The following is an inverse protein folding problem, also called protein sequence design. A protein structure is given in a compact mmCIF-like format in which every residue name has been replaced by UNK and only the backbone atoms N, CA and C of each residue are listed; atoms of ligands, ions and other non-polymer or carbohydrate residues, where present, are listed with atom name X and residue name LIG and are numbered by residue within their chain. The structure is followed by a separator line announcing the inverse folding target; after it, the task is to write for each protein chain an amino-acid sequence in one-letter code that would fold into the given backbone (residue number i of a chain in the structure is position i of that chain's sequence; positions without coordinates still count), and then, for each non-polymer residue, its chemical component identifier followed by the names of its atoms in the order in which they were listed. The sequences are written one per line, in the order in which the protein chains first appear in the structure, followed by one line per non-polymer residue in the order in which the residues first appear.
data_IF_416627431186
#
_entry.id   IF_416627431186
#
_cell.length_a   1.000
_cell.length_b   1.000
_cell.length_c   1.000
_cell.angle_alpha   90.00
_cell.angle_beta   90.00
_cell.angle_gamma   90.00
#
_symmetry.space_group_name_H-M   'P 1'
#
loop_
_entity.id
_entity.type
_entity.pdbx_description
1 polymer ?
#
# COMPACT_ATOMS: atom_id res chain seq x y z
N UNK A 1 15.80 -6.13 -15.33
CA UNK A 1 16.45 -5.18 -14.48
C UNK A 1 15.06 -5.24 -12.98
N UNK A 2 15.39 -5.05 -11.67
CA UNK A 2 13.79 -4.86 -11.02
C UNK A 2 14.46 -3.60 -10.40
N UNK A 3 13.39 -2.87 -10.96
CA UNK A 3 13.43 -1.53 -10.04
C UNK A 3 12.74 -1.64 -8.68
N UNK A 4 12.95 -1.53 -7.19
CA UNK A 4 12.38 -1.45 -6.47
C UNK A 4 11.88 -0.22 -5.80
N UNK A 5 10.36 -0.53 -6.39
CA UNK A 5 9.40 0.85 -5.76
C UNK A 5 9.80 1.17 -4.26
N UNK A 6 9.67 2.52 -3.98
CA UNK A 6 10.36 3.31 -3.40
C UNK A 6 9.44 2.87 -1.99
N UNK A 7 7.93 2.35 -2.30
CA UNK A 7 6.28 2.31 -1.49
C UNK A 7 6.57 0.60 -1.94
N UNK A 8 6.55 -0.33 -1.15
CA UNK A 8 6.06 -1.65 -1.47
C UNK A 8 5.14 -2.42 -0.25
N UNK A 9 4.37 -3.32 -0.36
CA UNK A 9 4.47 -4.52 0.78
C UNK A 9 5.04 -5.40 0.51
N UNK A 10 5.74 -6.08 2.07
CA UNK A 10 6.63 -7.15 1.78
C UNK A 10 6.05 -7.69 3.12
N UNK A 11 5.91 -9.40 2.58
CA UNK A 11 5.19 -10.64 3.74
C UNK A 11 4.60 -9.61 5.00
N UNK A 12 3.55 -8.57 4.69
CA UNK A 12 2.59 -7.74 5.44
C UNK A 12 3.30 -7.13 6.06
N UNK A 13 4.14 -6.46 5.68
CA UNK A 13 5.13 -4.65 6.16
C UNK A 13 4.59 -4.12 4.93
N UNK A 14 4.41 -2.83 4.89
CA UNK A 14 4.30 -1.64 4.53
C UNK A 14 5.91 -1.11 4.95
N UNK A 15 6.69 -1.20 3.37
CA UNK A 15 8.11 -0.86 3.59
C UNK A 15 8.11 0.63 2.63
N UNK A 16 8.65 2.01 3.12
CA UNK A 16 8.96 3.10 2.60
C UNK A 16 10.43 3.56 2.52
N UNK A 17 10.77 3.43 1.44
CA UNK A 17 12.37 3.98 1.21
C UNK A 17 13.03 2.86 2.03
N UNK A 18 13.02 1.51 1.59
CA UNK A 18 13.51 0.68 2.84
C UNK A 18 13.30 0.57 4.49
N UNK A 19 12.60 1.43 4.93
CA UNK A 19 11.96 1.06 6.34
C UNK A 19 10.50 0.48 6.17
N UNK A 20 9.98 -0.43 7.48
CA UNK A 20 9.29 -0.91 7.61
C UNK A 20 8.48 0.22 8.41
N UNK A 21 7.40 0.79 8.10
CA UNK A 21 6.26 1.56 8.30
C UNK A 21 5.04 1.16 8.98
N UNK A 22 4.40 0.43 8.65
CA UNK A 22 3.76 -0.53 9.52
C UNK A 22 3.81 -1.96 9.01
N UNK A 23 3.13 -2.92 10.22
CA UNK A 23 2.97 -4.22 10.33
C UNK A 23 1.67 -4.67 9.92
N UNK A 24 1.56 -5.94 9.59
CA UNK A 24 -0.11 -6.40 9.46
C UNK A 24 -0.93 -6.13 8.42
N UNK A 25 -0.17 -5.57 7.51
CA UNK A 25 -0.71 -4.82 6.22
C UNK A 25 -2.05 -5.83 5.83
N UNK A 26 -3.03 -6.02 5.59
CA UNK A 26 -4.03 -7.10 5.42
C UNK A 26 -3.97 -7.27 3.77
N UNK A 27 -4.35 -8.48 3.47
CA UNK A 27 -3.80 -9.19 2.27
C UNK A 27 -5.15 -8.27 1.12
N UNK A 28 -5.84 -7.66 1.38
CA UNK A 28 -7.01 -7.18 0.69
C UNK A 28 -6.87 -5.59 0.32
N UNK A 29 -5.64 -5.00 0.79
CA UNK A 29 -4.87 -4.04 0.45
C UNK A 29 -4.19 -3.49 -0.15
N UNK A 30 -4.49 -2.48 -1.34
CA UNK A 30 -3.78 -2.79 -2.59
C UNK A 30 -2.72 -1.75 -2.76
N UNK A 31 -2.05 -1.66 -3.17
CA UNK A 31 -0.59 -0.18 -2.86
C UNK A 31 -0.20 0.38 -4.29
N UNK A 32 -0.57 1.18 -5.52
CA UNK A 32 -0.31 1.15 -6.52
C UNK A 32 1.14 2.35 -6.31
N UNK A 33 2.30 2.18 -6.57
CA UNK A 33 3.00 3.38 -6.46
C UNK A 33 2.88 4.12 -7.90
N UNK A 34 3.27 5.44 -7.08
CA UNK A 34 2.85 6.56 -8.51
C UNK A 34 4.43 6.30 -9.29
N UNK A 35 4.13 6.23 -10.51
CA UNK A 35 5.32 6.11 -11.90
C UNK A 35 5.92 7.47 -12.51
N UNK A 36 5.03 8.55 -11.60
CA UNK A 36 6.27 10.27 -12.06
C UNK A 36 5.94 10.42 -13.50
N UNK A 37 4.84 10.58 -13.82
CA UNK A 37 4.48 11.67 -14.83
C UNK A 37 3.15 12.37 -14.63
N UNK A 38 2.87 12.49 -13.42
CA UNK A 38 1.80 13.68 -13.01
C UNK A 38 1.33 13.17 -11.29
N UNK A 39 1.98 12.49 -10.47
CA UNK A 39 1.51 12.00 -9.08
C UNK A 39 3.11 11.93 -8.64
N UNK A 40 3.00 12.76 -7.38
CA UNK A 40 4.02 12.98 -6.51
C UNK A 40 5.14 11.96 -6.55
N UNK A 41 6.32 12.14 -7.05
CA UNK A 41 7.70 11.49 -6.49
C UNK A 41 8.35 10.83 -5.12
N UNK A 42 7.57 9.74 -5.63
CA UNK A 42 7.57 8.95 -4.17
C UNK A 42 6.62 8.78 -3.51
N UNK A 43 5.21 8.85 -4.00
CA UNK A 43 3.92 8.62 -3.48
C UNK A 43 3.39 7.51 -4.10
N UNK A 44 2.29 6.74 -3.74
CA UNK A 44 1.20 5.59 -3.62
C UNK A 44 -0.10 5.87 -3.65
N UNK A 45 -0.55 5.26 -5.04
CA UNK A 45 -2.06 5.23 -3.92
C UNK A 45 -2.55 4.23 -3.33
N UNK A 46 -3.50 3.92 -2.05
CA UNK A 46 -3.81 3.03 -1.42
C UNK A 46 -5.56 2.74 -1.94
N UNK A 47 -5.64 1.37 -1.40
CA UNK A 47 -6.85 1.04 -1.88
C UNK A 47 -6.97 -0.66 -0.97
N UNK A 48 -8.31 -0.57 -1.20
CA UNK A 48 -8.66 -1.95 -0.35
C UNK A 48 -9.89 -2.99 -1.61
N UNK A 49 -10.20 -3.73 -1.05
CA UNK A 49 -11.22 -4.51 -1.81
C UNK A 49 -11.90 -5.20 -0.72
N UNK A 50 -13.39 -5.50 -0.90
CA UNK A 50 -14.67 -6.02 -0.30
C UNK A 50 -15.31 -6.61 -1.11
N UNK A 51 -15.41 -7.36 -0.28
CA UNK A 51 -16.03 -8.93 -1.19
C UNK A 51 -17.93 -8.43 -1.13
N UNK A 52 -18.02 -7.84 0.00
CA UNK A 52 -19.82 -7.05 -0.09
C UNK A 52 -19.74 -5.65 -0.79
N UNK A 53 -21.20 -5.72 -1.32
CA UNK A 53 -21.85 -4.22 -1.48
C UNK A 53 -22.17 -3.82 -0.05
N UNK A 54 -21.61 -3.07 0.68
CA UNK A 54 -22.29 -1.93 1.55
C UNK A 54 -21.80 -0.81 1.74
N UNK A 55 -22.58 0.62 1.64
CA UNK A 55 -21.98 2.24 1.57
C UNK A 55 -20.69 2.10 2.39
N UNK A 56 -20.50 1.47 3.46
CA UNK A 56 -19.12 1.71 4.09
C UNK A 56 -18.43 0.18 4.46
N UNK A 57 -17.30 0.33 4.52
CA UNK A 57 -16.05 -0.52 4.58
C UNK A 57 -14.97 0.11 5.55
N UNK A 58 -14.67 -0.67 6.60
CA UNK A 58 -13.68 -0.02 7.51
C UNK A 58 -12.26 -1.35 7.16
N UNK A 59 -11.23 -0.98 7.00
CA UNK A 59 -10.38 -2.01 7.13
C UNK A 59 -9.05 -0.95 7.85
N UNK A 60 -8.20 -1.94 8.66
CA UNK A 60 -7.40 -1.62 9.31
C UNK A 60 -6.13 -1.96 8.15
N UNK A 61 -5.31 -0.36 8.17
CA UNK A 61 -4.36 -0.80 6.87
C UNK A 61 -2.86 -1.42 7.42
N UNK A 62 -2.64 -1.54 8.95
CA UNK A 62 -1.70 -2.03 10.16
C UNK A 62 -1.62 -1.25 11.53
N UNK A 63 -0.55 -1.90 12.03
CA UNK A 63 -0.16 -1.49 13.08
C UNK A 63 1.00 -1.16 13.04
N UNK A 64 1.86 -0.01 13.80
CA UNK A 64 2.59 0.74 13.85
C UNK A 64 4.27 -0.18 14.54
#
# INVERSE_FOLDING_TARGET
MTVTPKISVNDGNLVVHGKTILKGVPENVVFTPGSGNGLITGGAFIGATASHTKSLHVFPIGIL
#
